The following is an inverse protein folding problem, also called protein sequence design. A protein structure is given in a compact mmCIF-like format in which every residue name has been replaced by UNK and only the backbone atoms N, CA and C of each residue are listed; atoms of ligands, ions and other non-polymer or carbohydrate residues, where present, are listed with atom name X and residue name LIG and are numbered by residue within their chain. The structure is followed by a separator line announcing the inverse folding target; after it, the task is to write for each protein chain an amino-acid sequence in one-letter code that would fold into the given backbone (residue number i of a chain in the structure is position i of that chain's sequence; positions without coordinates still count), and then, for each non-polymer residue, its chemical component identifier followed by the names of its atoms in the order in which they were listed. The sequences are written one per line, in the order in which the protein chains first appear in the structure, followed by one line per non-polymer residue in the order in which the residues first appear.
data_IF_853834047671
#
_entry.id   IF_853834047671
#
_cell.length_a   1.000
_cell.length_b   1.000
_cell.length_c   1.000
_cell.angle_alpha   90.00
_cell.angle_beta   90.00
_cell.angle_gamma   90.00
#
_symmetry.space_group_name_H-M   'P 1'
#
loop_
_entity.id
_entity.type
_entity.pdbx_description
1 polymer ?
#
# COMPACT_ATOMS: atom_id res chain seq x y z
N UNK A 1 -2.80 -25.97 2.96
CA UNK A 1 -0.89 -24.48 2.22
C UNK A 1 -0.57 -24.79 3.27
N UNK A 2 0.91 -25.41 3.06
CA UNK A 2 2.34 -25.28 3.64
C UNK A 2 2.57 -23.92 3.30
N UNK A 3 2.85 -23.29 4.95
CA UNK A 3 3.43 -21.93 4.86
C UNK A 3 4.65 -22.70 4.84
N UNK A 4 5.41 -21.96 4.15
CA UNK A 4 7.06 -21.90 3.81
C UNK A 4 7.32 -21.43 4.89
N UNK A 5 7.47 -21.93 5.79
CA UNK A 5 8.52 -21.24 7.07
C UNK A 5 9.63 -20.66 6.44
N UNK A 6 10.29 -19.60 6.71
CA UNK A 6 11.85 -19.62 6.57
C UNK A 6 12.68 -20.65 6.92
N UNK A 7 13.12 -21.31 6.35
CA UNK A 7 14.14 -22.13 6.16
C UNK A 7 15.44 -22.11 7.26
N UNK A 8 15.30 -22.29 8.64
CA UNK A 8 16.48 -21.68 9.47
C UNK A 8 17.56 -22.36 9.30
N UNK A 9 18.04 -22.17 8.14
CA UNK A 9 19.44 -22.35 7.61
C UNK A 9 20.35 -21.51 8.81
N UNK A 10 21.08 -22.32 9.36
CA UNK A 10 22.11 -22.12 10.34
C UNK A 10 23.39 -22.10 9.76
N UNK A 11 23.98 -20.92 10.62
CA UNK A 11 25.18 -21.02 9.73
C UNK A 11 26.43 -22.44 9.88
N UNK A 12 26.00 -23.65 10.39
CA UNK A 12 27.05 -24.55 10.08
C UNK A 12 26.61 -25.52 9.01
N UNK A 13 25.09 -25.32 8.61
CA UNK A 13 24.93 -26.12 7.60
C UNK A 13 25.24 -25.51 6.32
N UNK A 14 25.22 -23.77 6.11
CA UNK A 14 25.55 -23.17 4.94
C UNK A 14 27.29 -22.90 5.43
N UNK A 15 27.69 -23.92 6.09
CA UNK A 15 29.36 -24.00 5.93
C UNK A 15 29.78 -25.14 5.27
N UNK A 16 28.71 -26.33 5.19
CA UNK A 16 28.62 -27.32 4.63
C UNK A 16 28.23 -27.62 3.13
N UNK A 17 27.93 -26.51 2.91
CA UNK A 17 27.49 -26.29 1.14
C UNK A 17 28.47 -26.05 0.39
N UNK A 18 28.61 -27.28 -1.15
CA UNK A 18 29.38 -26.72 -2.08
C UNK A 18 29.06 -25.19 -2.27
N UNK A 19 30.33 -24.40 -3.05
CA UNK A 19 30.54 -23.47 -3.40
C UNK A 19 29.26 -22.93 -4.27
N UNK A 20 28.92 -23.60 -5.08
CA UNK A 20 28.38 -23.83 -6.13
C UNK A 20 26.17 -23.53 -5.51
N UNK A 21 26.50 -23.72 -4.84
CA UNK A 21 25.11 -24.15 -3.99
C UNK A 21 24.64 -22.42 -3.42
N UNK A 22 25.83 -22.12 -2.93
CA UNK A 22 25.60 -21.24 -2.17
C UNK A 22 25.63 -19.89 -3.05
N UNK A 23 26.72 -20.04 -3.92
CA UNK A 23 26.55 -18.73 -5.21
C UNK A 23 24.64 -19.11 -5.94
N UNK A 24 24.23 -20.05 -6.23
CA UNK A 24 22.71 -19.99 -6.60
C UNK A 24 21.49 -19.83 -5.59
N UNK A 25 22.08 -20.23 -4.15
CA UNK A 25 20.86 -19.74 -3.38
C UNK A 25 21.10 -18.00 -3.40
N UNK A 26 22.62 -17.45 -3.00
CA UNK A 26 22.72 -15.79 -3.26
C UNK A 26 21.99 -15.79 -3.98
N UNK A 27 22.18 -15.97 -5.69
CA UNK A 27 21.72 -15.14 -6.91
C UNK A 27 20.18 -15.34 -6.86
N UNK A 28 19.30 -16.54 -6.28
CA UNK A 28 17.76 -16.93 -5.93
C UNK A 28 17.38 -15.67 -4.85
N UNK A 29 18.26 -15.43 -3.64
CA UNK A 29 18.38 -14.52 -2.64
C UNK A 29 17.77 -13.15 -3.52
N UNK A 30 18.74 -12.69 -4.29
CA UNK A 30 19.09 -11.30 -5.03
C UNK A 30 18.10 -10.93 -5.73
N UNK A 31 17.59 -12.19 -6.43
CA UNK A 31 16.15 -11.93 -6.98
C UNK A 31 14.92 -11.70 -6.48
N UNK A 32 14.76 -12.42 -5.48
CA UNK A 32 13.70 -12.75 -4.03
C UNK A 32 13.50 -10.57 -3.62
N UNK A 33 15.22 -10.85 -2.95
CA UNK A 33 14.83 -8.88 -2.77
C UNK A 33 14.63 -7.88 -3.86
N UNK A 34 15.49 -8.21 -5.09
CA UNK A 34 14.69 -7.19 -5.74
C UNK A 34 13.50 -6.92 -6.38
N UNK A 35 12.91 -8.29 -6.59
CA UNK A 35 10.93 -8.30 -6.55
C UNK A 35 10.38 -7.97 -5.64
N UNK A 36 10.75 -8.27 -4.13
CA UNK A 36 10.18 -7.36 -2.87
C UNK A 36 10.39 -5.91 -2.76
N UNK A 37 11.81 -5.55 -2.83
CA UNK A 37 11.62 -3.91 -3.13
C UNK A 37 10.87 -3.11 -4.18
N UNK A 38 10.83 -3.84 -5.55
CA UNK A 38 9.88 -3.03 -6.52
C UNK A 38 8.45 -3.39 -6.03
N UNK A 39 8.02 -4.35 -5.07
CA UNK A 39 6.46 -4.47 -4.70
C UNK A 39 6.10 -3.63 -3.66
N UNK A 40 7.51 -3.25 -2.79
CA UNK A 40 7.19 -2.52 -1.35
C UNK A 40 6.94 -1.29 -2.61
N UNK A 41 7.65 -0.30 -3.05
CA UNK A 41 7.61 0.76 -4.61
C UNK A 41 6.18 1.00 -4.48
N UNK A 42 5.84 -0.19 -5.58
CA UNK A 42 3.96 0.04 -5.88
C UNK A 42 3.30 0.41 -4.68
N UNK A 43 3.57 -0.26 -3.05
CA UNK A 43 2.86 -0.42 -2.25
C UNK A 43 2.73 0.86 -1.72
N UNK A 44 4.00 1.66 -1.70
CA UNK A 44 3.93 2.84 -1.43
C UNK A 44 3.29 3.85 -2.15
N UNK A 45 3.57 3.72 -3.38
CA UNK A 45 2.78 4.90 -4.45
C UNK A 45 1.42 4.68 -4.15
N UNK A 46 0.57 3.45 -4.18
CA UNK A 46 -0.93 2.97 -3.90
C UNK A 46 -1.26 4.03 -2.38
N UNK A 47 -0.44 3.67 -1.62
CA UNK A 47 -0.54 4.54 -0.18
C UNK A 47 -0.66 5.63 -0.35
N UNK A 48 0.20 6.19 -1.29
CA UNK A 48 -0.05 8.14 -1.55
C UNK A 48 -1.33 8.87 -2.23
N UNK A 49 -1.51 7.69 -3.28
CA UNK A 49 -2.34 7.91 -4.20
C UNK A 49 -3.90 7.98 -3.10
N UNK A 50 -4.31 6.57 -2.30
CA UNK A 50 -5.08 6.52 -1.46
C UNK A 50 -4.93 7.83 -0.40
N UNK A 51 -4.24 8.28 0.20
CA UNK A 51 -4.14 9.38 1.25
C UNK A 51 -4.70 10.86 0.28
N UNK A 52 -4.59 10.79 -0.78
CA UNK A 52 -4.54 12.34 -1.52
C UNK A 52 -6.25 11.82 -1.89
N UNK A 53 -6.68 10.80 -2.53
CA UNK A 53 -8.36 10.78 -3.01
C UNK A 53 -9.05 10.93 -1.04
N UNK A 54 -8.57 10.19 -0.40
CA UNK A 54 -9.21 10.14 1.01
C UNK A 54 -9.20 11.74 1.13
N UNK A 55 -8.30 12.63 1.33
CA UNK A 55 -8.16 14.01 1.43
C UNK A 55 -9.12 14.95 0.91
N UNK A 56 -9.11 14.81 -0.36
CA UNK A 56 -10.04 15.15 -1.82
C UNK A 56 -11.34 15.12 -1.22
N UNK A 57 -11.97 13.98 -0.99
CA UNK A 57 -13.43 13.50 -0.41
C UNK A 57 -13.66 14.11 1.07
N UNK A 58 -12.74 14.27 1.95
CA UNK A 58 -12.94 15.10 3.47
C UNK A 58 -12.99 16.93 3.06
N UNK A 59 -12.21 17.32 1.92
CA UNK A 59 -12.83 18.49 1.41
C UNK A 59 -13.90 19.07 0.51
N UNK A 60 -14.62 18.02 -0.01
CA UNK A 60 -15.56 17.74 -0.84
C UNK A 60 -17.04 17.53 -0.11
N UNK A 61 -16.86 16.93 0.90
CA UNK A 61 -18.14 16.62 1.97
C UNK A 61 -18.31 17.93 2.91
N UNK A 62 -17.38 18.57 2.80
CA UNK A 62 -17.81 19.26 4.24
C UNK A 62 -18.63 21.10 3.81
N UNK A 63 -19.54 21.27 2.72
CA UNK A 63 -20.58 22.29 2.91
C UNK A 63 -21.87 21.68 2.39
N UNK A 64 -22.92 21.60 3.39
CA UNK A 64 -23.81 21.40 3.25
C UNK A 64 -24.57 21.63 1.72
N UNK A 65 -25.42 21.34 0.91
CA UNK A 65 -25.81 21.88 -0.18
C UNK A 65 -26.29 23.64 0.30
N UNK A 66 -25.60 24.30 -0.16
CA UNK A 66 -26.01 25.89 0.52
C UNK A 66 -27.42 25.31 -0.15
N UNK A 67 -27.92 26.32 1.62
CA UNK A 67 -29.63 26.55 1.51
C UNK A 67 -30.33 28.04 0.66
N UNK A 68 -30.56 27.02 -1.06
CA UNK A 68 -31.19 27.73 -1.39
C UNK A 68 -32.74 27.41 -1.37
N UNK A 69 -32.87 27.24 0.42
CA UNK A 69 -34.11 27.68 0.58
C UNK A 69 -34.95 28.80 0.70
N UNK A 70 -35.13 28.83 -0.81
CA UNK A 70 -36.00 30.24 -1.13
C UNK A 70 -36.55 30.56 -0.42
N UNK A 71 -36.63 31.63 0.67
CA UNK A 71 -37.43 32.37 1.44
C UNK A 71 -38.64 33.07 0.76
N UNK A 72 -39.57 32.07 -0.55
CA UNK A 72 -40.56 33.50 -1.02
C UNK A 72 -41.39 33.83 -0.05
N UNK A 73 -40.71 34.99 0.85
CA UNK A 73 -41.70 35.47 1.32
C UNK A 73 -43.30 36.50 1.01
N UNK A 74 -44.37 35.54 1.35
CA UNK A 74 -45.72 35.63 1.21
C UNK A 74 -45.76 37.17 1.25
N UNK A 75 -46.55 37.68 0.37
CA UNK A 75 -47.15 38.83 0.24
C UNK A 75 -47.85 39.50 1.16
N UNK A 76 -47.99 39.72 2.23
CA UNK A 76 -49.11 40.04 2.77
C UNK A 76 -49.69 41.26 2.54
N UNK A 77 -51.10 40.98 1.67
CA UNK A 77 -51.17 42.38 1.01
C UNK A 77 -52.90 42.68 2.23
N UNK A 78 -52.01 43.56 3.09
CA UNK A 78 -53.38 44.72 3.66
C UNK A 78 -53.43 46.00 3.25
#
# INVERSE_FOLDING_TARGET
MEKNLPLKLDTETLKQLEKEQLVEMLMEQAKAIEQLKSRVIELESVIEKLKVSRDLDSTTSSKPPSADILKKTEKKLE
#
